data_IF_084131487922
#
_entry.id   IF_084131487922
#
_cell.length_a   1.000
_cell.length_b   1.000
_cell.length_c   1.000
_cell.angle_alpha   90.00
_cell.angle_beta   90.00
_cell.angle_gamma   90.00
#
_symmetry.space_group_name_H-M   'P 1'
#
loop_
_entity.id
_entity.type
_entity.pdbx_description
1 polymer ?
#
# COMPACT_ATOMS: atom_id res chain seq x y z
N UNK A 1 3.92 -0.99 2.57
CA UNK A 1 2.92 -1.78 2.51
C UNK A 1 2.68 -2.43 1.04
N UNK A 2 2.08 -3.25 1.25
CA UNK A 2 2.01 -3.73 -0.57
C UNK A 2 0.41 -4.22 -0.58
N UNK A 3 -0.32 -3.64 -1.90
CA UNK A 3 -1.37 -3.89 -2.21
C UNK A 3 -1.31 -4.82 -3.48
N UNK A 4 -2.16 -6.04 -3.31
CA UNK A 4 -2.42 -7.27 -3.88
C UNK A 4 -3.64 -7.20 -4.69
N UNK A 5 -3.50 -7.67 -5.82
CA UNK A 5 -4.63 -8.04 -6.88
C UNK A 5 -5.35 -9.62 -5.68
N UNK A 6 -6.79 -9.81 -5.98
CA UNK A 6 -7.60 -10.40 -5.27
C UNK A 6 -7.39 -12.08 -5.66
N UNK A 7 -6.85 -12.93 -4.84
CA UNK A 7 -6.79 -14.03 -5.43
C UNK A 7 -5.14 -14.43 -5.36
N UNK A 8 -4.13 -13.15 -5.23
CA UNK A 8 -2.37 -13.59 -5.23
C UNK A 8 -2.44 -14.30 -4.02
N UNK A 9 -1.52 -15.09 -4.03
CA UNK A 9 -0.52 -15.19 -4.96
C UNK A 9 -0.90 -16.80 -6.09
N UNK A 10 -2.44 -17.25 -6.15
CA UNK A 10 -3.29 -17.79 -6.91
C UNK A 10 -3.58 -17.16 -7.84
N UNK A 11 -4.53 -18.06 -8.36
CA UNK A 11 -5.00 -16.91 -9.42
C UNK A 11 -5.91 -15.66 -9.42
N UNK A 12 -5.31 -14.62 -9.99
CA UNK A 12 -5.84 -13.60 -9.67
C UNK A 12 -6.51 -12.32 -10.73
N UNK A 13 -7.08 -11.77 -10.92
CA UNK A 13 -7.73 -10.64 -12.01
C UNK A 13 -6.79 -9.80 -12.15
N UNK A 14 -6.92 -9.33 -13.85
CA UNK A 14 -6.04 -7.88 -14.19
C UNK A 14 -7.31 -7.14 -14.73
N UNK A 15 -6.80 -5.93 -15.34
CA UNK A 15 -7.75 -4.90 -15.87
C UNK A 15 -8.53 -4.14 -14.50
N UNK A 16 -8.42 -4.25 -13.84
CA UNK A 16 -9.58 -3.66 -12.74
C UNK A 16 -9.07 -2.34 -12.90
N UNK A 17 -9.47 -1.16 -12.55
CA UNK A 17 -9.63 0.50 -12.63
C UNK A 17 -8.88 0.62 -11.01
N UNK A 18 -7.97 1.17 -10.81
CA UNK A 18 -7.16 1.84 -9.71
C UNK A 18 -7.86 3.00 -9.26
N UNK A 19 -8.36 3.00 -8.59
CA UNK A 19 -9.25 4.17 -8.08
C UNK A 19 -8.20 4.84 -7.00
N UNK A 20 -8.74 5.97 -6.46
CA UNK A 20 -8.29 6.95 -5.15
C UNK A 20 -7.06 7.24 -5.33
N UNK A 21 -6.34 7.05 -6.12
CA UNK A 21 -4.51 7.38 -6.81
C UNK A 21 -4.81 8.90 -6.29
N UNK A 22 -3.78 8.95 -5.22
CA UNK A 22 -3.65 10.63 -5.52
C UNK A 22 -3.51 11.84 -6.62
N UNK A 23 -3.71 12.55 -6.94
CA UNK A 23 -3.22 13.47 -8.32
C UNK A 23 -1.25 13.53 -7.86
N UNK A 24 -1.04 13.70 -6.69
CA UNK A 24 0.02 13.94 -6.52
C UNK A 24 1.00 12.75 -5.24
N UNK A 25 2.06 12.86 -5.31
CA UNK A 25 3.01 11.90 -4.37
C UNK A 25 2.99 13.23 -3.18
N UNK A 26 2.79 13.12 -1.86
CA UNK A 26 3.28 13.85 -0.75
C UNK A 26 4.68 13.69 -0.14
N UNK A 27 5.42 14.85 0.53
CA UNK A 27 6.70 14.70 0.78
C UNK A 27 6.75 13.45 1.69
N UNK A 28 5.51 13.11 2.50
CA UNK A 28 5.81 11.98 3.67
C UNK A 28 5.14 10.82 2.89
N UNK A 29 4.39 10.47 1.71
CA UNK A 29 4.01 9.17 1.29
C UNK A 29 4.25 9.46 -0.26
N UNK A 30 4.54 7.95 -0.69
CA UNK A 30 4.83 7.37 -1.62
C UNK A 30 4.15 6.37 -1.97
N UNK A 31 3.64 6.42 -3.46
CA UNK A 31 2.87 5.25 -4.20
C UNK A 31 4.06 4.56 -5.01
N UNK A 32 4.59 3.57 -5.32
CA UNK A 32 5.37 3.05 -5.89
C UNK A 32 4.38 2.05 -7.21
N UNK A 33 4.48 2.20 -8.09
CA UNK A 33 3.89 1.12 -9.07
C UNK A 33 4.72 -0.21 -9.43
N UNK A 34 3.39 -1.42 -9.26
CA UNK A 34 4.45 -3.00 -9.81
C UNK A 34 3.89 -3.17 -11.07
N UNK A 35 2.83 -4.33 -10.71
CA UNK A 35 2.31 -4.64 -11.29
C UNK A 35 0.64 -3.62 -11.87
N UNK A 36 0.81 -2.54 -12.64
CA UNK A 36 0.02 -1.78 -13.04
C UNK A 36 0.19 -1.16 -14.47
N UNK A 37 -0.74 -0.50 -15.30
CA UNK A 37 -0.52 -0.18 -16.71
C UNK A 37 -1.56 0.86 -17.01
N UNK A 38 -1.49 1.75 -17.71
CA UNK A 38 -1.99 2.98 -17.65
C UNK A 38 -2.38 3.03 -19.36
N UNK A 39 -3.56 2.92 -18.91
CA UNK A 39 -5.01 2.55 -20.26
C UNK A 39 -5.82 3.91 -20.57
N UNK A 40 -6.22 4.64 -21.45
CA UNK A 40 -6.84 5.88 -21.45
C UNK A 40 -7.10 6.72 -20.56
N UNK A 41 -6.20 7.39 -19.75
CA UNK A 41 -5.74 7.98 -19.08
C UNK A 41 -6.41 7.48 -17.29
N UNK A 42 -6.40 6.38 -17.66
CA UNK A 42 -6.46 5.45 -16.13
C UNK A 42 -5.71 4.57 -15.82
N UNK A 43 -5.02 3.77 -14.55
CA UNK A 43 -4.85 3.24 -13.74
C UNK A 43 -5.35 1.87 -13.63
N UNK A 44 -4.64 0.73 -13.74
CA UNK A 44 -5.65 -0.71 -13.87
C UNK A 44 -4.26 -1.45 -12.81
N UNK A 45 -4.55 -2.66 -12.85
CA UNK A 45 -4.46 -3.75 -12.47
C UNK A 45 -3.23 -4.65 -13.32
N UNK A 46 -2.07 -4.97 -13.53
CA UNK A 46 -1.40 -5.41 -14.43
C UNK A 46 -0.60 -6.55 -13.83
N UNK A 47 -0.96 -7.46 -12.74
CA UNK A 47 0.17 -8.36 -11.91
C UNK A 47 -0.86 -8.50 -10.47
N UNK A 48 -0.19 -9.69 -9.57
CA UNK A 48 0.14 -10.05 -8.73
C UNK A 48 -0.15 -9.29 -7.30
N UNK A 49 0.92 -8.60 -7.42
CA UNK A 49 1.19 -6.83 -6.46
C UNK A 49 1.36 -5.81 -7.25
N UNK A 50 0.80 -4.92 -6.95
CA UNK A 50 -0.01 -3.88 -7.69
C UNK A 50 0.61 -2.73 -7.25
N UNK A 51 0.79 -2.10 -5.98
CA UNK A 51 1.02 -1.03 -5.65
C UNK A 51 1.65 -1.20 -4.64
N UNK A 52 3.04 -0.65 -4.47
CA UNK A 52 3.68 -0.41 -2.84
C UNK A 52 3.59 0.96 -2.29
N UNK A 53 3.01 0.93 -0.75
CA UNK A 53 2.62 2.50 -0.23
C UNK A 53 3.95 2.35 1.12
N UNK A 54 4.91 3.61 1.11
CA UNK A 54 5.77 3.74 1.99
C UNK A 54 5.37 5.24 2.20
N UNK A 55 5.54 5.33 3.62
CA UNK A 55 5.55 6.46 4.75
C UNK A 55 6.21 6.94 5.13
N UNK A 56 6.70 8.08 5.60
CA UNK A 56 7.74 8.84 6.68
C UNK A 56 6.99 8.78 7.87
N UNK A 57 7.50 9.15 8.59
CA UNK A 57 7.16 9.56 10.20
C UNK A 57 8.19 9.55 11.15
N UNK A 58 7.87 10.40 12.41
CA UNK A 58 8.76 10.02 13.65
C UNK A 58 9.04 8.73 14.34
N UNK A 59 7.96 8.34 14.06
CA UNK A 59 8.01 6.80 14.41
C UNK A 59 7.73 5.77 13.43
N UNK A 60 7.74 4.11 13.58
CA UNK A 60 7.70 3.13 13.23
C UNK A 60 6.05 3.66 13.07
N UNK A 61 5.28 3.22 14.33
CA UNK A 61 4.28 3.66 14.29
C UNK A 61 3.33 4.46 13.75
N UNK A 62 3.82 5.98 13.56
CA UNK A 62 3.28 6.88 12.66
C UNK A 62 3.47 6.66 11.32
N UNK A 63 4.71 5.98 10.69
CA UNK A 63 5.16 6.00 9.77
C UNK A 63 4.22 4.58 9.10
N UNK A 64 3.65 3.58 9.53
CA UNK A 64 2.83 2.42 9.03
C UNK A 64 1.01 2.97 9.48
N UNK A 65 1.02 3.77 10.17
CA UNK A 65 -0.63 4.47 10.41
C UNK A 65 -1.12 5.47 9.25
N UNK A 66 0.17 6.64 8.44
CA UNK A 66 0.17 7.25 7.22
C UNK A 66 0.04 6.15 6.12
N UNK A 67 0.69 5.00 6.23
CA UNK A 67 0.69 4.44 5.43
C UNK A 67 -0.27 3.43 4.94
N UNK A 68 -1.11 2.64 6.49
CA UNK A 68 -2.86 2.32 6.43
C UNK A 68 -3.53 3.91 5.48
N UNK A 69 -3.51 4.51 6.29
CA UNK A 69 -4.31 5.74 5.72
C UNK A 69 -4.66 6.08 4.32
N UNK A 70 -3.15 6.24 3.74
CA UNK A 70 -3.07 6.24 2.39
C UNK A 70 -3.88 4.57 1.50
N UNK A 71 -3.56 3.74 1.64
CA UNK A 71 -4.42 2.57 1.40
C UNK A 71 -5.73 2.38 1.37
N UNK A 72 -6.30 2.79 2.25
CA UNK A 72 -7.70 3.18 2.66
C UNK A 72 -8.33 3.52 1.48
N UNK A 73 -7.81 4.70 1.21
CA UNK A 73 -8.60 5.47 -0.28
C UNK A 73 -8.60 5.12 -1.40
N UNK A 74 -7.31 3.76 -1.40
CA UNK A 74 -6.67 3.16 -2.90
C UNK A 74 -8.02 2.09 -2.89
N UNK A 75 -8.25 1.84 -3.97
CA UNK A 75 -9.23 0.64 -3.96
C UNK A 75 -9.45 0.23 -5.66
N UNK A 76 -9.98 -1.24 -5.97
CA UNK A 76 -10.18 -2.08 -7.14
C UNK A 76 -11.04 -3.18 -6.60
N UNK A 77 -11.43 -3.82 -7.19
CA UNK A 77 -12.36 -5.18 -7.32
C UNK A 77 -10.90 -6.58 -6.78
N UNK A 78 -11.20 -6.77 -5.53
CA UNK A 78 -10.38 -7.34 -5.01
C UNK A 78 -9.28 -6.98 -4.13
N UNK A 79 -8.80 -5.67 -4.20
CA UNK A 79 -8.05 -5.16 -3.70
C UNK A 79 -7.70 -5.71 -2.39
N UNK A 80 -5.89 -6.38 -1.97
CA UNK A 80 -6.17 -6.93 -0.40
C UNK A 80 -4.93 -5.99 -0.23
N UNK A 81 -4.71 -6.16 1.16
CA UNK A 81 -3.27 -5.42 1.56
C UNK A 81 -3.40 -6.17 3.57
N UNK A 82 -2.03 -7.04 3.68
CA UNK A 82 -1.91 -6.97 5.07
C UNK A 82 -2.22 -5.82 6.00
N UNK A 83 -2.49 -6.35 7.59
CA UNK A 83 -2.95 -4.88 8.19
C UNK A 83 -2.35 -5.60 9.25
N UNK A 84 -0.97 -6.37 9.47
CA UNK A 84 -0.11 -6.76 10.63
C UNK A 84 1.54 -5.95 9.77
N UNK A 85 1.68 -5.46 9.06
CA UNK A 85 2.86 -4.96 8.17
C UNK A 85 3.26 -3.45 9.56
N UNK A 86 4.49 -4.43 10.27
CA UNK A 86 5.58 -3.15 10.96
C UNK A 86 5.12 -3.77 12.29
N UNK A 87 4.17 -4.70 12.84
CA UNK A 87 4.30 -4.88 14.41
C UNK A 87 5.35 -5.64 14.84
N UNK A 88 6.52 -6.34 14.91
CA UNK A 88 7.40 -6.36 15.59
C UNK A 88 8.37 -5.09 15.28
N UNK A 89 8.58 -4.27 14.69
CA UNK A 89 9.38 -3.32 14.54
C UNK A 89 8.81 -2.01 15.80
N UNK A 90 7.19 -2.04 15.85
CA UNK A 90 6.78 -1.63 17.04
C UNK A 90 6.63 -1.63 18.15
N UNK A 91 6.85 -3.27 18.12
CA UNK A 91 7.51 -3.63 19.44
C UNK A 91 8.59 -3.11 20.08
N UNK A 92 9.96 -3.17 19.09
CA UNK A 92 10.97 -3.12 19.75
C UNK A 92 11.04 -1.67 19.95
N UNK A 93 10.45 -0.89 18.94
CA UNK A 93 10.31 0.74 19.84
C UNK A 93 10.30 0.90 20.96
N UNK A 94 8.96 0.49 21.19
CA UNK A 94 8.37 0.89 22.35
C UNK A 94 9.06 0.07 23.62
N UNK A 95 9.61 -1.11 23.60
CA UNK A 95 10.64 -1.49 24.25
C UNK A 95 11.83 -1.11 24.16
N UNK A 96 12.87 -0.06 23.45
CA UNK A 96 13.73 0.24 23.46
C UNK A 96 13.57 1.42 24.20
N UNK A 97 12.28 2.42 23.93
CA UNK A 97 11.84 4.10 24.80
C UNK A 97 12.43 3.65 26.52
N UNK A 98 12.02 2.24 26.82
CA UNK A 98 11.89 1.75 28.12
C UNK A 98 13.42 1.56 29.19
N UNK A 99 14.34 1.89 28.66
CA UNK A 99 15.69 1.55 29.46
C UNK A 99 16.43 2.79 28.99
#
# INVERSE_FOLDING_TARGET
MVLVAGGYPGKYNTKDVILGLPAESTEDCKIFHAGTSLEKGRVHTNGGRVLCITALGNTVLEAQQRAYQQAKDIYWHGCFYQHDIGYRAIEREQNGHKS
#
